data_IF_967153501369
#
_entry.id   IF_967153501369
#
_cell.length_a   1.000
_cell.length_b   1.000
_cell.length_c   1.000
_cell.angle_alpha   90.00
_cell.angle_beta   90.00
_cell.angle_gamma   90.00
#
_symmetry.space_group_name_H-M   'P 1'
#
loop_
_entity.id
_entity.type
_entity.pdbx_description
1 polymer ?
#
# COMPACT_ATOMS: atom_id res chain seq x y z
N UNK A 1 -19.62 32.43 -47.81
CA UNK A 1 -19.64 32.76 -46.34
C UNK A 1 -20.29 31.15 -45.89
N UNK A 2 -19.26 30.59 -45.29
CA UNK A 2 -18.68 29.24 -44.40
C UNK A 2 -19.22 29.77 -43.01
N UNK A 3 -20.46 29.04 -42.57
CA UNK A 3 -21.00 29.34 -41.29
C UNK A 3 -20.00 28.93 -40.36
N UNK A 4 -19.32 29.19 -39.87
CA UNK A 4 -18.46 28.34 -38.69
C UNK A 4 -19.39 28.00 -37.54
N UNK A 5 -19.39 26.67 -37.57
CA UNK A 5 -20.04 25.97 -36.24
C UNK A 5 -19.39 26.55 -35.01
N UNK A 6 -19.78 27.77 -34.24
CA UNK A 6 -19.52 28.09 -32.83
C UNK A 6 -19.50 26.99 -32.00
N UNK A 7 -18.56 26.37 -31.55
CA UNK A 7 -18.33 25.46 -30.64
C UNK A 7 -19.07 26.01 -29.67
N UNK A 8 -20.24 25.30 -29.13
CA UNK A 8 -20.99 25.30 -27.91
C UNK A 8 -20.53 25.50 -26.39
N UNK A 9 -19.31 24.68 -26.54
CA UNK A 9 -18.26 24.86 -25.09
C UNK A 9 -17.75 26.56 -25.17
N UNK A 10 -17.23 26.72 -26.49
CA UNK A 10 -16.47 28.03 -26.40
C UNK A 10 -17.34 29.28 -27.55
N UNK A 11 -18.44 30.19 -26.57
CA UNK A 11 -19.25 30.92 -27.19
C UNK A 11 -18.51 32.14 -27.90
N UNK A 12 -17.24 32.32 -27.20
CA UNK A 12 -16.52 33.56 -27.54
C UNK A 12 -15.47 33.05 -28.27
N UNK A 13 -14.86 32.36 -28.93
CA UNK A 13 -13.40 31.55 -29.29
C UNK A 13 -13.86 31.69 -30.93
N UNK A 14 -13.55 32.65 -31.68
CA UNK A 14 -13.74 32.98 -32.81
C UNK A 14 -12.26 32.85 -33.88
N UNK A 15 -12.51 30.94 -34.59
CA UNK A 15 -11.50 30.61 -34.98
C UNK A 15 -11.10 31.44 -36.35
N UNK A 16 -9.72 32.05 -36.34
CA UNK A 16 -9.22 33.08 -37.37
C UNK A 16 -9.14 34.07 -37.83
N UNK A 17 -9.43 35.01 -36.69
CA UNK A 17 -9.55 36.28 -36.27
C UNK A 17 -8.24 37.12 -35.97
N UNK A 18 -7.10 36.29 -35.70
CA UNK A 18 -5.67 37.25 -35.84
C UNK A 18 -5.57 37.99 -36.84
N UNK A 19 -6.30 39.22 -36.61
CA UNK A 19 -5.73 40.34 -37.35
C UNK A 19 -5.87 41.17 -36.46
N UNK A 20 -4.52 41.34 -35.82
CA UNK A 20 -4.16 43.02 -35.07
C UNK A 20 -4.59 43.64 -33.89
N UNK A 21 -5.83 43.10 -32.90
CA UNK A 21 -6.54 44.33 -32.88
C UNK A 21 -6.76 43.75 -30.78
N UNK A 22 -6.07 42.50 -30.84
CA UNK A 22 -5.99 42.82 -28.98
C UNK A 22 -5.21 42.53 -28.42
N UNK A 23 -4.86 43.32 -27.31
CA UNK A 23 -3.39 43.72 -26.74
C UNK A 23 -2.60 42.21 -26.18
N UNK A 24 -2.60 41.89 -26.70
CA UNK A 24 -1.95 40.55 -25.37
C UNK A 24 -1.40 41.26 -24.49
N UNK A 25 -1.73 41.37 -23.13
CA UNK A 25 -0.51 41.75 -22.36
C UNK A 25 0.09 40.19 -22.30
N UNK A 26 1.88 40.94 -22.19
CA UNK A 26 2.55 40.05 -22.31
C UNK A 26 3.19 39.13 -21.16
N UNK A 27 2.75 37.81 -21.48
CA UNK A 27 2.46 36.69 -20.63
C UNK A 27 4.12 35.85 -20.77
N UNK A 28 4.49 36.24 -20.02
CA UNK A 28 6.31 35.70 -20.13
C UNK A 28 6.03 33.88 -19.96
N UNK A 29 5.34 33.54 -20.11
CA UNK A 29 5.24 31.57 -20.05
C UNK A 29 4.43 30.76 -21.20
N UNK A 30 4.13 31.62 -22.54
CA UNK A 30 3.22 30.47 -23.26
C UNK A 30 4.63 30.09 -24.31
N UNK A 31 4.99 28.98 -24.22
CA UNK A 31 5.76 28.03 -24.74
C UNK A 31 5.37 28.22 -26.40
N UNK A 32 5.91 28.23 -27.67
CA UNK A 32 5.35 28.96 -29.00
C UNK A 32 5.50 27.67 -29.71
N UNK A 33 4.54 26.77 -30.14
CA UNK A 33 4.23 25.14 -30.87
C UNK A 33 5.11 26.08 -32.03
N UNK A 34 5.78 24.69 -32.31
CA UNK A 34 6.41 23.97 -32.87
C UNK A 34 6.37 24.67 -34.49
N UNK A 35 6.35 25.71 -35.13
CA UNK A 35 7.42 25.62 -36.33
C UNK A 35 8.62 25.97 -36.62
N UNK A 36 9.31 24.77 -37.60
CA UNK A 36 10.69 24.96 -37.58
C UNK A 36 11.29 26.21 -37.79
N UNK A 37 12.38 26.63 -36.61
CA UNK A 37 13.27 27.64 -36.96
C UNK A 37 14.38 27.07 -35.80
N UNK A 38 15.21 27.15 -36.64
CA UNK A 38 16.57 27.10 -36.01
C UNK A 38 16.91 26.83 -34.33
N UNK A 39 16.93 25.53 -33.94
CA UNK A 39 16.89 25.99 -32.41
C UNK A 39 18.37 26.87 -31.79
N UNK A 40 18.20 27.75 -31.45
CA UNK A 40 19.36 29.00 -31.30
C UNK A 40 20.00 28.59 -29.75
N UNK A 41 21.05 27.61 -29.89
CA UNK A 41 22.36 26.88 -28.68
C UNK A 41 21.53 27.54 -27.40
N UNK A 42 21.90 29.25 -27.21
CA UNK A 42 21.67 30.06 -26.07
C UNK A 42 20.15 29.22 -25.36
N UNK A 43 19.00 29.34 -26.36
CA UNK A 43 17.68 28.74 -25.55
C UNK A 43 18.11 27.90 -25.46
N UNK A 44 18.00 26.78 -26.25
CA UNK A 44 18.43 25.30 -25.11
C UNK A 44 19.33 25.24 -24.17
N UNK A 45 20.63 25.94 -24.20
CA UNK A 45 21.05 26.26 -22.78
C UNK A 45 20.44 26.68 -21.85
N UNK A 46 19.54 27.32 -21.72
CA UNK A 46 18.58 28.13 -20.53
C UNK A 46 17.48 27.00 -20.53
N UNK A 47 17.03 26.54 -21.39
CA UNK A 47 15.84 25.88 -21.03
C UNK A 47 16.11 24.40 -20.48
N UNK A 48 17.30 23.90 -20.83
CA UNK A 48 18.45 22.73 -20.14
C UNK A 48 18.33 23.17 -18.23
N UNK A 49 18.97 24.35 -18.33
CA UNK A 49 19.21 24.89 -16.93
C UNK A 49 18.63 25.08 -15.90
N UNK A 50 17.04 25.28 -16.37
CA UNK A 50 15.91 25.15 -15.90
C UNK A 50 15.26 24.03 -15.41
N UNK A 51 15.58 23.31 -16.64
CA UNK A 51 14.52 21.70 -16.61
C UNK A 51 15.78 21.03 -15.20
N UNK A 52 16.84 21.27 -15.56
CA UNK A 52 18.06 20.32 -14.59
C UNK A 52 17.87 21.26 -13.17
N UNK A 53 17.39 22.80 -12.97
CA UNK A 53 17.32 23.26 -11.98
C UNK A 53 16.02 22.67 -11.15
N UNK A 54 15.02 22.71 -11.76
CA UNK A 54 13.86 21.66 -11.05
C UNK A 54 13.52 20.86 -11.08
N UNK A 55 14.59 20.01 -11.86
CA UNK A 55 14.63 18.32 -11.54
C UNK A 55 15.54 18.02 -10.35
N UNK A 56 16.59 18.57 -9.89
CA UNK A 56 17.07 19.24 -8.95
C UNK A 56 16.38 19.45 -7.43
N UNK A 57 16.11 20.35 -7.82
CA UNK A 57 14.71 20.81 -6.54
C UNK A 57 13.70 19.90 -6.54
N UNK A 58 13.04 19.31 -7.17
CA UNK A 58 12.35 17.85 -7.21
C UNK A 58 12.66 16.40 -6.31
N UNK A 59 14.03 16.44 -7.01
CA UNK A 59 15.14 15.45 -6.08
C UNK A 59 15.36 15.89 -4.63
N UNK A 60 15.45 17.03 -4.37
CA UNK A 60 16.09 17.00 -3.06
C UNK A 60 14.70 17.29 -2.25
N UNK A 61 13.11 17.71 -2.67
CA UNK A 61 11.63 17.68 -1.97
C UNK A 61 11.45 16.41 -1.67
N UNK A 62 11.85 15.28 -2.77
CA UNK A 62 11.27 13.94 -2.58
C UNK A 62 12.40 13.47 -1.52
N UNK A 63 13.43 13.80 -1.52
CA UNK A 63 14.27 12.97 -0.60
C UNK A 63 14.09 13.33 0.71
N UNK A 64 13.66 14.63 1.44
CA UNK A 64 13.34 14.97 2.19
C UNK A 64 11.57 15.01 2.90
N UNK A 65 10.80 14.10 2.20
CA UNK A 65 9.68 13.67 2.46
C UNK A 65 10.03 11.64 2.20
N UNK A 66 10.79 11.48 1.56
CA UNK A 66 11.06 9.99 1.62
C UNK A 66 10.85 9.39 3.03
N UNK A 67 11.61 9.42 4.14
CA UNK A 67 11.21 8.50 5.47
C UNK A 67 9.79 8.97 5.78
N UNK A 68 9.33 10.02 5.45
CA UNK A 68 7.78 10.18 5.90
C UNK A 68 7.00 8.63 4.85
N UNK A 69 7.72 8.71 3.52
CA UNK A 69 6.63 7.96 2.47
C UNK A 69 7.10 6.37 2.98
N UNK A 70 8.37 6.13 3.20
CA UNK A 70 8.65 4.71 3.70
C UNK A 70 7.81 4.18 5.27
N UNK A 71 7.91 5.31 5.97
CA UNK A 71 7.15 4.69 7.46
C UNK A 71 5.32 4.64 6.89
N UNK A 72 5.43 5.35 6.19
CA UNK A 72 3.41 5.15 5.66
C UNK A 72 3.48 3.93 4.83
N UNK A 73 4.14 3.49 4.55
CA UNK A 73 4.32 2.59 3.29
C UNK A 73 4.41 1.44 4.16
N UNK A 74 5.39 0.99 4.78
CA UNK A 74 5.56 0.11 6.04
C UNK A 74 4.41 -0.41 6.39
N UNK A 75 4.16 0.65 7.41
CA UNK A 75 2.51 0.52 8.38
C UNK A 75 1.77 0.42 7.37
N UNK A 76 1.43 0.86 6.32
CA UNK A 76 0.11 0.10 5.36
C UNK A 76 0.57 -1.39 4.84
N UNK A 77 1.33 -1.63 4.76
CA UNK A 77 1.60 -3.13 4.00
C UNK A 77 1.77 -3.98 5.44
N UNK A 78 1.75 -3.90 6.81
CA UNK A 78 1.92 -4.40 7.91
C UNK A 78 1.09 -4.94 7.93
N UNK A 79 1.39 -6.70 8.02
CA UNK A 79 -0.02 -7.68 8.65
C UNK A 79 0.12 -7.76 10.13
N UNK A 80 -1.14 -7.45 10.83
CA UNK A 80 -0.37 -7.65 12.10
C UNK A 80 -2.30 -8.13 12.59
N UNK A 81 -2.24 -9.62 12.41
CA UNK A 81 -3.11 -10.49 12.89
C UNK A 81 -3.91 -10.78 14.18
N UNK A 82 -4.76 -10.63 14.91
CA UNK A 82 -5.37 -11.23 15.87
C UNK A 82 -5.27 -12.33 16.20
N UNK A 83 -4.43 -12.92 17.80
CA UNK A 83 -4.07 -13.92 18.18
C UNK A 83 -4.49 -14.99 18.06
N UNK A 84 -6.39 -14.79 18.11
CA UNK A 84 -7.37 -15.98 17.62
C UNK A 84 -7.55 -16.11 16.36
N UNK A 85 -7.06 -15.68 15.12
CA UNK A 85 -7.64 -15.36 13.81
C UNK A 85 -6.18 -15.67 12.82
N UNK A 86 -4.96 -15.70 13.24
CA UNK A 86 -3.48 -15.97 12.79
C UNK A 86 -3.58 -17.07 11.44
N UNK A 87 -3.97 -16.52 10.43
CA UNK A 87 -3.29 -17.58 9.19
C UNK A 87 -1.77 -18.21 9.27
N UNK A 88 -1.73 -19.10 10.05
CA UNK A 88 -0.59 -20.04 9.47
C UNK A 88 -0.57 -20.71 7.62
N UNK A 89 0.62 -19.66 7.47
CA UNK A 89 0.62 -20.19 6.04
C UNK A 89 1.22 -21.47 6.35
N UNK A 90 1.03 -22.72 5.19
CA UNK A 90 1.60 -24.11 5.29
C UNK A 90 3.06 -23.94 4.91
N UNK A 91 3.78 -24.32 5.45
CA UNK A 91 5.56 -24.61 5.14
C UNK A 91 5.64 -24.53 3.45
N UNK A 92 6.08 -24.06 2.44
CA UNK A 92 6.11 -24.26 1.09
C UNK A 92 7.78 -25.37 1.32
N UNK A 93 7.21 -26.63 0.77
CA UNK A 93 7.80 -27.73 1.15
C UNK A 93 9.28 -27.41 -0.47
N UNK A 94 9.82 -27.10 -0.68
CA UNK A 94 11.35 -26.67 -1.52
C UNK A 94 11.13 -27.60 -2.34
N UNK A 95 10.85 -27.10 -3.52
CA UNK A 95 10.66 -27.95 -4.94
C UNK A 95 12.31 -28.45 -5.43
N UNK A 96 13.10 -28.05 -4.45
CA UNK A 96 14.44 -28.13 -5.02
C UNK A 96 15.50 -29.30 -4.25
N UNK A 97 14.70 -30.94 -4.87
CA UNK A 97 15.49 -31.92 -5.22
C UNK A 97 14.89 -32.75 -5.76
N UNK A 98 14.92 -32.65 -7.15
CA UNK A 98 14.72 -33.44 -8.27
C UNK A 98 15.68 -34.08 -8.17
N UNK A 99 15.51 -35.34 -7.57
CA UNK A 99 16.73 -36.83 -7.48
C UNK A 99 15.22 -37.64 -7.83
N UNK A 100 15.71 -38.30 -8.98
CA UNK A 100 15.27 -39.17 -9.83
C UNK A 100 14.55 -40.05 -8.57
N UNK A 101 13.44 -41.05 -8.74
CA UNK A 101 13.32 -42.56 -8.59
C UNK A 101 12.14 -42.71 -9.43
N UNK A 102 12.87 -44.00 -10.29
CA UNK A 102 12.18 -45.01 -11.57
C UNK A 102 11.09 -45.18 -11.16
N UNK A 103 10.13 -44.92 -11.50
CA UNK A 103 8.76 -45.90 -11.54
C UNK A 103 8.50 -47.14 -12.20
N UNK A 104 9.40 -48.04 -11.97
CA UNK A 104 8.90 -49.55 -12.12
C UNK A 104 7.46 -49.44 -12.64
N UNK A 105 7.32 -49.55 -13.71
CA UNK A 105 5.72 -50.04 -14.18
C UNK A 105 5.78 -51.53 -14.31
N UNK A 106 5.07 -52.25 -12.99
CA UNK A 106 4.65 -54.07 -12.91
C UNK A 106 3.64 -53.95 -13.84
N UNK A 107 3.44 -54.43 -14.75
CA UNK A 107 2.26 -54.66 -15.70
C UNK A 107 1.86 -56.33 -15.26
N UNK A 108 0.51 -56.40 -14.60
CA UNK A 108 0.07 -57.71 -14.34
C UNK A 108 -1.78 -58.02 -14.34
N UNK A 109 -1.54 -58.38 -16.00
CA UNK A 109 -2.28 -59.32 -16.40
C UNK A 109 -3.46 -60.32 -15.56
N UNK A 110 -4.59 -60.04 -15.15
CA UNK A 110 -5.36 -61.74 -15.24
C UNK A 110 -6.73 -61.03 -14.80
N UNK A 111 -7.47 -61.81 -16.07
CA UNK A 111 -8.92 -61.84 -15.82
C UNK A 111 -8.91 -63.10 -14.81
N UNK A 112 -10.21 -62.61 -14.33
CA UNK A 112 -11.45 -64.18 -14.02
C UNK A 112 -12.61 -63.63 -13.06
N UNK A 113 -13.66 -63.62 -14.07
CA UNK A 113 -14.96 -63.52 -12.80
C UNK A 113 -15.35 -65.33 -12.29
N UNK A 114 -15.77 -64.98 -11.03
CA UNK A 114 -16.55 -66.43 -10.30
C UNK A 114 -17.18 -65.61 -8.85
N UNK A 115 -18.38 -66.64 -8.98
CA UNK A 115 -18.95 -65.86 -8.53
C UNK A 115 -19.64 -66.59 -6.68
N UNK A 116 -20.03 -65.83 -6.02
CA UNK A 116 -20.99 -66.74 -4.45
C UNK A 116 -20.85 -67.08 -3.44
N UNK A 117 -21.04 -66.80 -2.60
CA UNK A 117 -21.46 -67.41 -1.90
C UNK A 117 -21.18 -67.43 -0.10
N UNK A 118 -21.80 -67.21 0.61
CA UNK A 118 -21.90 -66.92 2.06
C UNK A 118 -21.09 -66.71 3.20
N UNK A 119 -20.87 -66.80 4.06
CA UNK A 119 -20.41 -66.70 5.92
C UNK A 119 -20.37 -65.25 6.86
N UNK A 120 -20.99 -65.25 7.66
CA UNK A 120 -20.64 -64.44 8.97
C UNK A 120 -21.31 -65.06 9.95
N UNK A 121 -20.93 -64.80 11.23
CA UNK A 121 -20.32 -63.94 11.87
C UNK A 121 -19.00 -64.03 13.07
N UNK A 122 -18.09 -63.23 13.62
CA UNK A 122 -17.14 -63.11 15.21
C UNK A 122 -15.97 -64.19 14.68
N UNK A 123 -15.06 -62.74 14.88
CA UNK A 123 -14.56 -62.03 16.38
C UNK A 123 -13.70 -60.90 15.67
N UNK A 124 -14.13 -60.30 16.23
CA UNK A 124 -13.45 -58.91 16.09
C UNK A 124 -12.07 -59.11 17.18
N UNK A 125 -10.93 -59.45 16.48
CA UNK A 125 -9.59 -58.84 17.39
C UNK A 125 -8.97 -58.04 16.84
N UNK A 126 -8.80 -56.94 17.38
CA UNK A 126 -7.97 -55.52 16.94
C UNK A 126 -7.24 -56.28 16.68
N UNK A 127 -6.55 -55.33 14.97
CA UNK A 127 -5.23 -55.28 14.46
C UNK A 127 -5.37 -54.23 14.60
N UNK A 128 -4.67 -53.64 15.90
CA UNK A 128 -3.87 -51.80 15.99
C UNK A 128 -3.02 -52.01 14.22
N UNK A 129 -4.42 -50.97 13.70
CA UNK A 129 -3.24 -50.34 12.65
C UNK A 129 -2.49 -49.32 13.28
N UNK A 130 -1.32 -49.47 13.25
CA UNK A 130 -0.25 -48.91 13.39
C UNK A 130 -0.58 -47.57 13.00
N UNK A 131 -0.62 -46.59 14.04
CA UNK A 131 -0.38 -45.50 14.01
C UNK A 131 1.09 -45.10 14.13
N UNK A 132 1.87 -45.12 12.67
CA UNK A 132 2.91 -44.61 12.64
C UNK A 132 2.73 -42.84 13.08
N UNK A 133 2.82 -43.00 14.45
CA UNK A 133 3.46 -41.27 15.16
C UNK A 133 4.49 -41.11 14.54
N UNK A 134 4.65 -40.29 13.20
CA UNK A 134 5.59 -39.43 12.87
C UNK A 134 5.77 -38.42 14.00
N UNK A 135 6.72 -38.75 14.78
CA UNK A 135 6.84 -37.59 15.50
C UNK A 135 7.30 -36.01 15.03
N UNK A 136 6.02 -35.61 16.03
CA UNK A 136 5.78 -34.41 15.62
C UNK A 136 6.89 -33.38 16.52
N UNK A 137 8.23 -33.31 15.20
CA UNK A 137 8.74 -31.98 15.18
C UNK A 137 8.38 -30.84 14.76
N UNK A 138 7.73 -30.47 15.72
CA UNK A 138 7.64 -28.69 15.47
C UNK A 138 7.87 -28.21 14.65
N UNK A 139 6.63 -28.32 13.84
CA UNK A 139 6.13 -27.42 12.46
C UNK A 139 5.51 -26.23 13.29
N UNK A 140 6.23 -25.28 13.65
CA UNK A 140 6.33 -24.42 14.54
C UNK A 140 5.77 -23.23 13.44
N UNK A 141 4.28 -22.90 13.02
CA UNK A 141 3.75 -21.98 12.56
C UNK A 141 4.20 -20.61 13.25
N UNK A 142 5.05 -20.20 12.76
CA UNK A 142 5.77 -18.85 13.51
C UNK A 142 4.61 -17.96 13.51
N UNK A 143 3.97 -17.25 14.59
CA UNK A 143 3.00 -16.26 14.86
C UNK A 143 4.16 -15.15 14.45
N UNK A 144 3.38 -14.23 13.82
CA UNK A 144 3.77 -12.57 13.82
C UNK A 144 4.23 -11.99 15.27
N UNK A 145 4.21 -12.38 16.36
CA UNK A 145 4.49 -11.68 17.60
C UNK A 145 5.28 -12.40 18.28
N UNK A 146 5.47 -13.88 17.65
CA UNK A 146 6.63 -14.64 18.36
C UNK A 146 8.07 -14.10 17.98
N UNK A 147 7.89 -13.18 18.93
CA UNK A 147 9.67 -12.42 19.16
C UNK A 147 10.93 -13.70 19.02
N UNK A 148 10.88 -14.82 19.42
CA UNK A 148 12.25 -15.37 19.36
C UNK A 148 11.81 -16.60 17.99
N UNK A 149 11.14 -16.26 17.37
CA UNK A 149 11.29 -17.38 15.46
C UNK A 149 11.08 -16.59 14.90
N UNK A 150 11.13 -15.34 15.17
CA UNK A 150 11.47 -13.70 14.17
C UNK A 150 12.41 -13.84 13.81
N UNK A 151 12.71 -14.30 11.93
CA UNK A 151 13.96 -14.14 11.57
C UNK A 151 14.75 -12.67 11.35
N UNK A 152 15.79 -12.54 11.14
CA UNK A 152 16.51 -11.12 11.71
C UNK A 152 16.11 -10.55 10.32
N UNK A 153 15.56 -10.31 9.54
CA UNK A 153 15.51 -9.35 8.76
C UNK A 153 13.86 -8.79 8.68
N UNK A 154 13.56 -9.25 8.95
CA UNK A 154 11.58 -8.75 9.58
C UNK A 154 11.65 -8.17 11.21
N UNK A 155 10.80 -6.76 11.06
CA UNK A 155 10.95 -6.26 12.39
C UNK A 155 9.79 -6.94 13.16
N UNK A 156 9.59 -5.85 14.15
CA UNK A 156 8.65 -5.89 15.44
C UNK A 156 7.33 -4.98 14.48
N UNK A 157 5.82 -5.85 14.65
CA UNK A 157 4.68 -5.20 14.46
C UNK A 157 5.07 -3.40 14.99
N UNK A 158 5.12 -2.89 14.31
CA UNK A 158 5.06 -1.17 14.59
C UNK A 158 3.31 -1.06 14.98
N UNK A 159 3.13 -1.18 16.62
CA UNK A 159 1.73 -0.55 17.07
C UNK A 159 1.81 0.36 17.91
N UNK A 160 1.05 1.33 17.69
CA UNK A 160 0.46 2.50 17.93
C UNK A 160 1.64 3.69 18.66
N UNK A 161 2.85 3.59 17.87
CA UNK A 161 3.68 4.83 18.72
C UNK A 161 3.09 6.24 17.75
N UNK A 162 4.74 6.92 18.49
CA UNK A 162 4.22 8.01 17.26
C UNK A 162 5.11 8.68 15.78
N UNK A 163 5.17 9.53 15.32
CA UNK A 163 5.52 8.85 13.97
C UNK A 163 7.10 9.09 14.24
N UNK A 164 7.67 9.75 15.27
CA UNK A 164 8.96 9.55 15.30
C UNK A 164 9.51 8.23 16.22
N UNK A 165 8.50 7.84 16.63
CA UNK A 165 8.96 6.49 17.26
C UNK A 165 8.70 5.05 16.29
N UNK A 166 7.95 5.28 15.00
CA UNK A 166 8.31 4.51 14.10
C UNK A 166 9.30 4.64 13.14
N UNK A 167 9.72 6.08 13.19
CA UNK A 167 10.94 5.86 12.21
C UNK A 167 12.34 5.48 13.26
N UNK A 168 12.19 5.81 14.23
CA UNK A 168 13.30 5.82 15.28
C UNK A 168 13.44 4.26 15.58
N UNK A 169 12.15 3.54 15.58
CA UNK A 169 12.27 2.25 14.81
C UNK A 169 12.47 0.96 14.07
N UNK A 170 12.52 2.29 12.77
CA UNK A 170 13.14 1.42 11.36
C UNK A 170 14.95 2.22 11.41
N UNK A 171 15.10 3.17 12.19
CA UNK A 171 16.27 3.17 12.11
C UNK A 171 17.43 2.11 12.94
N UNK A 172 16.84 1.56 14.31
CA UNK A 172 17.33 0.80 15.18
C UNK A 172 17.49 -0.35 14.66
N UNK A 173 16.98 -0.69 13.46
CA UNK A 173 16.53 -2.17 13.45
C UNK A 173 18.30 -2.70 12.50
N UNK A 174 19.06 -3.63 13.11
CA UNK A 174 20.45 -3.92 12.82
C UNK A 174 20.20 -3.94 11.37
N UNK A 175 19.44 -5.04 10.87
CA UNK A 175 19.32 -4.89 9.61
C UNK A 175 19.13 -4.05 8.60
N UNK A 176 18.69 -3.25 8.74
CA UNK A 176 18.02 -1.93 7.59
C UNK A 176 18.92 -0.57 8.29
N UNK A 177 18.84 -0.43 9.25
CA UNK A 177 19.33 1.57 9.60
C UNK A 177 19.02 2.56 9.12
N UNK A 178 19.79 3.47 8.84
CA UNK A 178 19.16 4.76 8.37
C UNK A 178 18.94 4.83 7.13
N UNK A 179 19.84 3.99 6.35
CA UNK A 179 19.76 4.10 4.56
C UNK A 179 18.21 3.89 4.05
N UNK A 180 17.59 2.92 4.87
CA UNK A 180 16.67 2.19 4.58
C UNK A 180 15.41 3.50 4.05
N UNK A 181 15.66 4.28 4.94
CA UNK A 181 14.38 5.50 5.30
C UNK A 181 14.20 6.23 3.34
N UNK A 182 15.24 6.16 2.87
CA UNK A 182 15.64 6.68 1.82
C UNK A 182 15.46 5.12 0.39
N UNK A 183 14.52 4.01 0.66
CA UNK A 183 14.57 2.85 -0.23
C UNK A 183 13.38 3.43 -0.83
N UNK A 184 13.36 3.10 -2.22
CA UNK A 184 12.59 3.90 -3.77
C UNK A 184 12.69 5.26 -3.94
N UNK A 185 13.47 5.79 -3.21
CA UNK A 185 13.70 7.82 -3.56
C UNK A 185 14.30 7.56 -4.77
N UNK A 186 14.87 6.87 -5.78
CA UNK A 186 14.79 6.76 -7.05
C UNK A 186 13.73 6.60 -8.13
N UNK A 187 13.37 6.23 -7.06
CA UNK A 187 11.87 5.76 -8.26
C UNK A 187 10.91 6.40 -7.80
N UNK A 188 10.58 6.68 -6.57
CA UNK A 188 9.50 8.12 -6.31
C UNK A 188 10.04 9.64 -7.34
N UNK A 189 11.28 9.56 -7.27
CA UNK A 189 11.70 11.08 -8.28
C UNK A 189 11.33 10.75 -9.54
N UNK A 190 11.71 9.51 -10.19
CA UNK A 190 11.63 9.14 -11.54
C UNK A 190 9.91 9.40 -11.81
N UNK A 191 9.27 8.77 -10.67
CA UNK A 191 7.41 8.78 -10.88
C UNK A 191 6.89 10.01 -11.01
N UNK A 192 7.56 11.31 -9.90
CA UNK A 192 7.49 12.67 -9.75
C UNK A 192 7.86 13.48 -10.64
N UNK A 193 8.87 13.14 -11.40
CA UNK A 193 9.19 13.99 -12.86
C UNK A 193 8.16 13.31 -14.16
N UNK A 194 8.30 12.39 -14.18
CA UNK A 194 7.25 11.47 -15.43
C UNK A 194 5.73 12.16 -15.41
N UNK A 195 4.99 11.93 -14.14
CA UNK A 195 3.50 12.48 -13.54
C UNK A 195 3.77 14.01 -13.95
N UNK A 196 4.64 15.23 -13.65
CA UNK A 196 5.25 16.41 -13.78
C UNK A 196 4.93 16.63 -15.08
N UNK A 197 5.82 16.11 -16.01
CA UNK A 197 5.57 16.18 -17.57
C UNK A 197 4.58 16.02 -18.34
N UNK A 198 3.89 14.40 -18.05
CA UNK A 198 2.80 13.77 -18.24
C UNK A 198 1.10 14.42 -18.14
N UNK A 199 1.06 14.67 -17.21
CA UNK A 199 -0.08 15.40 -17.12
C UNK A 199 -0.49 16.43 -17.35
N UNK A 200 -0.23 17.31 -17.43
CA UNK A 200 -0.60 18.65 -18.04
C UNK A 200 -0.52 19.10 -19.52
N UNK A 201 0.79 18.14 -19.88
CA UNK A 201 0.60 17.74 -21.55
C UNK A 201 -0.44 16.88 -21.81
N UNK A 202 -0.83 15.83 -21.14
CA UNK A 202 -2.19 15.38 -21.76
C UNK A 202 -3.80 16.00 -21.48
N UNK A 203 -3.31 16.42 -20.22
CA UNK A 203 -4.81 17.41 -19.88
C UNK A 203 -4.70 18.35 -21.09
N UNK A 204 -3.98 19.23 -21.32
CA UNK A 204 -3.63 20.38 -22.49
C UNK A 204 -4.02 19.35 -23.94
N UNK A 205 -3.59 18.41 -24.09
CA UNK A 205 -3.84 17.70 -25.33
C UNK A 205 -5.35 17.24 -25.59
N UNK A 206 -6.38 16.82 -24.57
CA UNK A 206 -7.41 16.43 -24.01
C UNK A 206 -8.14 17.51 -24.49
N UNK A 207 -7.99 18.84 -23.41
CA UNK A 207 -8.60 19.89 -23.59
C UNK A 207 -8.74 20.64 -25.31
N UNK A 208 -7.74 20.81 -26.12
CA UNK A 208 -7.55 21.24 -27.51
C UNK A 208 -8.58 20.20 -27.81
N UNK A 209 -8.44 18.74 -28.01
CA UNK A 209 -9.24 17.90 -28.76
C UNK A 209 -10.38 18.12 -28.82
N UNK A 210 -11.23 18.45 -27.26
CA UNK A 210 -12.24 18.84 -27.13
C UNK A 210 -12.76 20.14 -27.43
N UNK A 211 -12.07 20.93 -27.85
CA UNK A 211 -12.07 22.18 -27.65
C UNK A 211 -12.91 23.20 -26.36
N UNK A 212 -12.17 22.64 -25.43
CA UNK A 212 -12.24 23.24 -23.34
C UNK A 212 -11.40 24.12 -23.30
N UNK A 213 -12.02 25.33 -22.63
CA UNK A 213 -11.09 26.45 -22.19
C UNK A 213 -9.60 25.92 -21.77
N UNK A 214 -8.55 26.36 -21.78
CA UNK A 214 -7.19 25.80 -20.93
C UNK A 214 -7.10 26.13 -19.46
N UNK A 215 -6.52 25.75 -18.55
CA UNK A 215 -7.11 25.31 -17.21
C UNK A 215 -6.67 26.40 -16.04
N UNK A 216 -6.39 27.69 -17.23
CA UNK A 216 -5.52 28.93 -16.63
C UNK A 216 -7.09 29.77 -15.88
N UNK A 217 -8.54 29.51 -16.34
CA UNK A 217 -9.29 29.82 -15.32
C UNK A 217 -10.06 28.97 -14.44
N UNK A 218 -10.33 29.41 -13.64
CA UNK A 218 -10.51 28.53 -12.29
C UNK A 218 -12.38 28.09 -12.77
N UNK A 219 -12.13 26.80 -12.21
CA UNK A 219 -13.41 25.96 -12.51
C UNK A 219 -14.75 26.52 -12.02
N UNK A 220 -14.74 27.90 -11.34
CA UNK A 220 -15.58 28.09 -10.28
C UNK A 220 -16.50 29.50 -11.34
N UNK A 221 -15.79 29.70 -12.65
CA UNK A 221 -15.99 30.38 -13.42
C UNK A 221 -16.57 29.99 -15.04
N UNK A 222 -17.06 28.95 -15.05
CA UNK A 222 -17.28 28.19 -16.16
C UNK A 222 -18.63 27.65 -16.12
N UNK A 223 -19.48 28.13 -16.98
CA UNK A 223 -21.07 27.71 -17.28
C UNK A 223 -21.47 26.11 -17.08
N UNK A 224 -20.04 25.15 -17.83
CA UNK A 224 -20.36 23.60 -18.06
C UNK A 224 -19.08 23.69 -16.88
N UNK A 225 -18.90 22.46 -16.08
CA UNK A 225 -18.20 22.37 -15.73
C UNK A 225 -17.80 20.91 -15.81
N UNK A 226 -18.42 20.35 -16.42
CA UNK A 226 -18.31 18.96 -16.49
C UNK A 226 -17.18 18.53 -17.43
N UNK A 227 -17.61 18.88 -18.92
CA UNK A 227 -16.27 18.58 -20.03
C UNK A 227 -15.12 18.66 -19.23
N UNK A 228 -14.94 20.07 -18.64
CA UNK A 228 -13.26 19.90 -18.03
C UNK A 228 -12.85 19.19 -16.74
N UNK A 229 -14.15 18.78 -16.13
CA UNK A 229 -13.92 17.70 -14.97
C UNK A 229 -13.29 16.32 -15.65
N UNK A 230 -13.79 16.19 -16.72
CA UNK A 230 -13.77 15.25 -17.36
C UNK A 230 -12.30 15.05 -17.98
N UNK A 231 -11.86 15.78 -18.37
CA UNK A 231 -10.55 15.68 -19.24
C UNK A 231 -9.41 15.61 -18.12
N UNK A 232 -9.68 16.24 -16.83
CA UNK A 232 -8.90 16.52 -15.80
C UNK A 232 -9.24 14.67 -15.64
N UNK A 233 -10.02 14.63 -15.19
CA UNK A 233 -10.02 12.70 -14.13
C UNK A 233 -9.74 11.86 -15.65
N UNK A 234 -9.78 12.39 -17.28
CA UNK A 234 -9.20 11.37 -18.27
C UNK A 234 -7.50 11.36 -18.10
N UNK A 235 -6.73 12.98 -17.53
CA UNK A 235 -5.40 12.38 -18.25
C UNK A 235 -5.08 11.97 -16.71
N UNK A 236 -5.63 11.97 -15.37
CA UNK A 236 -5.22 11.48 -14.23
C UNK A 236 -5.51 9.50 -14.69
N UNK A 237 -6.27 9.37 -14.88
CA UNK A 237 -6.51 7.99 -15.19
C UNK A 237 -5.30 7.35 -15.99
N UNK A 238 -5.37 7.93 -17.24
CA UNK A 238 -4.40 7.47 -18.56
C UNK A 238 -2.82 7.67 -17.56
N UNK A 239 -2.51 9.04 -17.05
CA UNK A 239 -1.78 8.83 -16.58
C UNK A 239 -1.22 8.02 -15.44
N UNK A 240 -1.81 7.74 -14.31
CA UNK A 240 -2.26 6.70 -13.07
C UNK A 240 -1.66 5.29 -13.81
N UNK A 241 -2.61 5.11 -14.44
CA UNK A 241 -2.56 3.66 -15.33
C UNK A 241 -0.95 3.49 -15.98
N UNK A 242 -0.82 4.43 -17.22
CA UNK A 242 0.76 4.19 -17.86
C UNK A 242 1.98 3.92 -16.46
N UNK A 243 1.82 4.58 -15.44
CA UNK A 243 3.10 4.51 -14.30
C UNK A 243 2.95 3.76 -13.48
N UNK A 244 1.73 3.32 -13.44
CA UNK A 244 1.73 2.19 -12.60
C UNK A 244 2.36 1.45 -11.90
N UNK A 245 3.26 0.59 -12.96
CA UNK A 245 4.33 -0.54 -12.48
C UNK A 245 5.61 0.09 -12.03
N UNK A 246 5.60 1.17 -11.86
CA UNK A 246 6.71 2.41 -11.54
C UNK A 246 6.30 2.49 -9.96
N UNK A 247 4.92 2.77 -9.43
CA UNK A 247 4.35 2.49 -8.10
C UNK A 247 4.47 1.42 -7.30
N UNK A 248 4.44 0.24 -8.05
CA UNK A 248 4.38 -1.24 -7.56
C UNK A 248 5.27 -1.02 -7.41
N UNK A 249 6.83 -1.02 -8.04
CA UNK A 249 8.30 -1.03 -8.05
C UNK A 249 8.54 -0.46 -7.11
N UNK A 250 8.18 0.80 -6.94
CA UNK A 250 8.32 1.35 -5.65
C UNK A 250 7.65 1.09 -4.35
N UNK A 251 6.79 0.61 -4.17
CA UNK A 251 6.06 -0.07 -3.01
C UNK A 251 7.01 -1.52 -2.79
N UNK A 252 7.59 -2.26 -4.19
CA UNK A 252 8.31 -3.48 -3.33
C UNK A 252 10.07 -3.32 -3.33
N UNK A 253 10.13 -2.38 -3.69
CA UNK A 253 11.57 -1.91 -3.00
C UNK A 253 11.75 -1.10 -1.53
N UNK A 254 10.44 -0.62 -1.31
CA UNK A 254 10.40 -0.30 -0.25
C UNK A 254 10.15 -1.57 1.14
N UNK A 255 9.51 -2.15 0.72
CA UNK A 255 8.92 -3.49 1.19
C UNK A 255 9.85 -4.35 1.83
N UNK A 256 10.59 -4.66 0.59
CA UNK A 256 11.83 -5.71 0.83
C UNK A 256 13.02 -5.33 2.13
N UNK A 257 13.25 -6.41 2.16
CA UNK A 257 14.85 -6.58 3.54
C UNK A 257 15.74 -5.31 2.71
N UNK A 258 16.58 -4.77 3.38
CA UNK A 258 18.00 -4.49 2.98
C UNK A 258 19.18 -5.15 3.46
N UNK A 259 18.80 -6.24 3.93
CA UNK A 259 19.51 -7.61 3.94
C UNK A 259 19.79 -7.39 2.23
N UNK A 260 21.65 -7.75 2.13
CA UNK A 260 21.65 -8.31 0.60
C UNK A 260 21.57 -9.59 0.43
N UNK A 261 21.54 -10.69 1.62
CA UNK A 261 21.32 -12.05 2.06
C UNK A 261 19.55 -12.45 1.28
N UNK A 262 18.79 -11.28 1.54
CA UNK A 262 17.49 -11.44 1.76
C UNK A 262 16.39 -10.62 0.48
N UNK A 263 17.80 -9.93 -0.33
CA UNK A 263 17.03 -9.16 -0.72
C UNK A 263 16.88 -9.60 -1.85
N UNK A 264 15.80 -9.36 -2.72
CA UNK A 264 15.20 -9.81 -4.25
C UNK A 264 15.05 -9.12 -5.28
N UNK A 265 15.50 -7.68 -4.84
CA UNK A 265 15.74 -6.66 -6.03
C UNK A 265 16.67 -5.96 -5.64
N UNK A 266 18.18 -5.91 -6.88
CA UNK A 266 19.26 -4.82 -6.84
C UNK A 266 18.89 -3.67 -6.44
N UNK A 267 17.87 -3.23 -7.49
CA UNK A 267 17.96 -1.93 -8.01
C UNK A 267 16.50 -1.83 -8.71
N UNK A 268 16.27 -0.05 -9.18
CA UNK A 268 14.64 -0.43 -9.60
C UNK A 268 14.58 -0.77 -10.94
N UNK A 269 15.50 -0.45 -11.99
CA UNK A 269 15.30 -1.58 -12.91
C UNK A 269 15.36 -2.69 -12.69
N UNK A 270 16.16 -3.35 -11.86
CA UNK A 270 16.35 -4.66 -11.88
C UNK A 270 14.61 -5.18 -11.40
N UNK A 271 14.42 -4.34 -10.52
CA UNK A 271 12.88 -4.98 -10.07
C UNK A 271 11.97 -5.05 -11.23
N UNK A 272 11.86 -4.17 -11.91
CA UNK A 272 11.21 -3.56 -13.37
C UNK A 272 11.17 -5.20 -14.18
N UNK A 273 12.16 -5.44 -14.45
CA UNK A 273 12.48 -6.59 -15.38
C UNK A 273 12.45 -7.83 -14.40
N UNK A 274 12.63 -8.33 -13.64
CA UNK A 274 12.35 -9.05 -12.80
C UNK A 274 10.73 -9.35 -12.61
N UNK A 275 10.46 -8.06 -12.38
CA UNK A 275 8.68 -8.27 -11.94
C UNK A 275 7.97 -8.41 -13.41
N UNK A 276 8.02 -8.19 -14.48
CA UNK A 276 7.85 -8.21 -15.76
C UNK A 276 8.03 -9.72 -16.06
N UNK A 277 9.38 -10.45 -15.84
CA UNK A 277 9.25 -11.42 -15.90
C UNK A 277 8.78 -12.81 -15.34
N UNK A 278 8.32 -12.61 -14.13
CA UNK A 278 8.15 -13.50 -13.25
C UNK A 278 6.62 -13.58 -13.37
N UNK A 279 6.19 -12.36 -13.75
CA UNK A 279 4.44 -12.18 -13.76
C UNK A 279 3.73 -12.29 -14.73
N UNK A 280 4.28 -12.74 -15.83
CA UNK A 280 3.47 -12.93 -16.90
C UNK A 280 3.55 -11.86 -17.87
N UNK A 281 4.92 -11.46 -18.12
CA UNK A 281 4.84 -9.52 -18.93
C UNK A 281 4.08 -8.33 -18.26
N UNK A 282 4.00 -7.73 -19.36
CA UNK A 282 2.93 -6.25 -18.94
C UNK A 282 1.52 -6.97 -18.96
N UNK A 283 0.73 -7.18 -19.38
CA UNK A 283 -0.29 -7.70 -19.26
C UNK A 283 -0.66 -8.26 -17.50
N UNK A 284 0.41 -8.91 -16.98
CA UNK A 284 0.58 -9.43 -15.15
C UNK A 284 0.35 -8.29 -14.84
N UNK A 285 1.15 -7.68 -15.02
CA UNK A 285 1.73 -6.18 -14.01
C UNK A 285 0.21 -5.15 -14.10
N UNK A 286 -0.05 -4.89 -15.20
CA UNK A 286 -0.85 -4.31 -15.26
C UNK A 286 -2.67 -4.38 -15.71
N UNK A 287 -2.91 -5.49 -15.92
CA UNK A 287 -4.33 -5.93 -15.81
C UNK A 287 -4.48 -7.12 -15.39
N UNK A 288 -3.77 -7.22 -13.76
CA UNK A 288 -4.38 -8.35 -12.85
C UNK A 288 -4.75 -7.48 -11.92
N UNK A 289 -4.43 -7.71 -10.53
CA UNK A 289 -5.54 -7.45 -9.67
C UNK A 289 -5.17 -6.23 -9.23
N UNK A 290 -4.35 -5.98 -10.07
CA UNK A 290 -3.91 -3.64 -9.45
C UNK A 290 -4.68 -3.19 -10.33
N UNK A 291 -5.22 -3.51 -11.24
CA UNK A 291 -5.79 -2.53 -11.93
C UNK A 291 -7.00 -1.71 -11.25
N UNK A 292 -7.73 -1.99 -11.10
CA UNK A 292 -9.21 -2.00 -9.93
C UNK A 292 -9.09 -0.99 -9.38
N UNK A 293 -7.94 -1.25 -8.43
CA UNK A 293 -7.81 -0.27 -7.09
C UNK A 293 -7.00 0.86 -7.55
N UNK A 294 -6.16 0.43 -8.68
CA UNK A 294 -5.41 2.10 -9.35
C UNK A 294 -6.35 3.09 -9.75
N UNK A 295 -7.23 2.41 -10.71
CA UNK A 295 -8.45 2.90 -11.54
C UNK A 295 -9.05 3.87 -10.78
N UNK A 296 -9.53 3.07 -9.42
CA UNK A 296 -10.27 4.16 -8.56
C UNK A 296 -9.30 5.23 -7.40
N UNK A 297 -8.02 4.55 -6.85
CA UNK A 297 -7.05 5.33 -6.85
C UNK A 297 -7.08 6.80 -6.93
N UNK A 298 -6.67 6.91 -8.92
CA UNK A 298 -6.34 7.99 -9.24
C UNK A 298 -7.39 8.43 -9.83
N UNK A 299 -8.59 8.13 -9.88
CA UNK A 299 -10.17 8.66 -10.29
C UNK A 299 -10.50 9.56 -8.45
N UNK A 300 -10.12 9.34 -7.48
CA UNK A 300 -10.91 9.74 -6.26
C UNK A 300 -9.93 10.45 -5.86
N UNK A 301 -8.63 10.55 -6.09
CA UNK A 301 -7.72 11.43 -5.63
C UNK A 301 -8.02 12.84 -6.22
N UNK A 302 -8.02 12.99 -7.51
CA UNK A 302 -8.15 14.28 -8.42
C UNK A 302 -9.73 15.25 -7.87
N UNK A 303 -10.58 14.16 -8.05
CA UNK A 303 -11.88 14.55 -7.46
C UNK A 303 -12.12 15.13 -5.74
N UNK A 304 -11.52 14.98 -5.08
CA UNK A 304 -11.08 15.30 -3.80
C UNK A 304 -10.07 16.42 -3.65
N UNK A 305 -8.96 16.80 -4.23
CA UNK A 305 -8.40 17.51 -4.23
C UNK A 305 -8.89 18.84 -5.35
N UNK A 306 -10.03 18.89 -6.17
CA UNK A 306 -11.01 19.79 -7.25
C UNK A 306 -12.44 20.25 -6.17
N UNK A 307 -12.75 19.26 -4.86
CA UNK A 307 -13.86 19.55 -4.15
C UNK A 307 -13.42 20.36 -2.99
N UNK A 308 -12.50 20.44 -3.08
CA UNK A 308 -11.83 21.18 -1.66
C UNK A 308 -12.25 22.47 -1.83
N UNK A 309 -11.32 23.70 -2.84
CA UNK A 309 -11.61 24.86 -2.95
C UNK A 309 -12.86 24.86 -3.39
N UNK A 310 -14.05 24.18 -4.03
CA UNK A 310 -15.42 24.60 -4.51
C UNK A 310 -15.70 24.36 -3.27
N UNK A 311 -15.70 23.31 -1.90
CA UNK A 311 -16.75 23.39 -1.24
C UNK A 311 -16.58 24.46 -0.10
N UNK A 312 -15.12 25.28 -0.25
CA UNK A 312 -14.80 26.01 0.59
C UNK A 312 -15.63 27.55 0.16
N UNK A 313 -14.97 27.80 -1.21
CA UNK A 313 -15.74 28.66 -1.79
C UNK A 313 -17.26 28.87 -1.95
N UNK A 314 -17.87 27.67 -2.05
CA UNK A 314 -19.39 27.76 -2.77
C UNK A 314 -20.37 27.46 -1.45
N UNK A 315 -20.00 26.58 -0.29
CA UNK A 315 -20.76 26.18 0.71
C UNK A 315 -20.20 27.23 2.09
N UNK A 316 -18.90 27.10 2.03
CA UNK A 316 -18.79 27.86 3.20
C UNK A 316 -18.29 29.52 2.82
N UNK A 317 -18.14 29.57 1.91
CA UNK A 317 -17.97 31.61 1.45
C UNK A 317 -17.25 31.88 2.11
N UNK A 318 -16.09 31.26 2.72
CA UNK A 318 -14.65 31.89 2.91
C UNK A 318 -13.54 32.30 2.21
N UNK A 319 -13.64 33.28 2.13
CA UNK A 319 -11.93 33.78 1.36
C UNK A 319 -11.19 33.97 1.99
N UNK A 320 -9.90 33.56 1.30
CA UNK A 320 -8.37 33.04 2.01
C UNK A 320 -8.23 34.68 2.15
N UNK A 321 -8.60 35.99 1.85
CA UNK A 321 -8.22 37.55 1.78
C UNK A 321 -8.79 37.78 3.18
N UNK A 322 -10.48 37.27 3.40
CA UNK A 322 -10.85 38.05 4.61
C UNK A 322 -9.88 37.17 6.09
N UNK A 323 -10.09 35.79 5.92
CA UNK A 323 -9.68 34.96 7.17
C UNK A 323 -9.01 34.25 6.70
N UNK A 324 -7.90 34.33 6.38
CA UNK A 324 -6.56 32.93 6.33
C UNK A 324 -6.37 31.69 6.90
N UNK A 325 -7.00 32.00 8.73
CA UNK A 325 -6.44 31.04 9.44
C UNK A 325 -7.69 30.09 9.39
N UNK A 326 -9.11 30.78 9.10
CA UNK A 326 -10.53 30.06 8.67
C UNK A 326 -10.31 29.08 7.26
N UNK A 327 -9.83 29.74 6.53
CA UNK A 327 -9.43 28.98 5.03
C UNK A 327 -8.43 27.88 5.24
N UNK A 328 -7.27 28.13 5.74
CA UNK A 328 -6.84 27.19 6.35
C UNK A 328 -7.27 25.84 6.99
N UNK A 329 -8.26 26.02 8.08
CA UNK A 329 -8.89 25.19 8.77
C UNK A 329 -10.18 24.44 8.46
N UNK A 330 -10.82 25.20 7.05
CA UNK A 330 -11.57 24.67 6.22
C UNK A 330 -10.84 23.48 5.20
N UNK A 331 -9.63 24.18 4.73
CA UNK A 331 -8.96 23.34 3.81
C UNK A 331 -7.79 21.80 4.61
N UNK A 332 -7.82 22.00 5.74
CA UNK A 332 -7.32 20.86 6.93
C UNK A 332 -8.50 19.91 6.88
N UNK A 333 -9.75 20.30 7.72
CA UNK A 333 -10.85 19.82 7.48
C UNK A 333 -11.70 18.57 6.79
N UNK A 334 -11.39 19.71 5.37
CA UNK A 334 -11.68 19.01 3.87
C UNK A 334 -10.76 18.37 3.66
N UNK A 335 -9.36 17.95 3.63
CA UNK A 335 -8.12 17.35 3.19
C UNK A 335 -8.52 16.06 4.72
N UNK A 336 -8.61 16.40 5.41
CA UNK A 336 -8.70 15.08 6.28
C UNK A 336 -9.94 14.20 6.47
N UNK A 337 -11.13 14.90 5.66
CA UNK A 337 -12.31 14.14 5.33
C UNK A 337 -11.50 13.26 4.26
N UNK A 338 -10.83 13.90 3.14
CA UNK A 338 -10.44 13.04 2.01
C UNK A 338 -9.28 12.01 2.25
N UNK A 339 -8.47 12.32 3.47
CA UNK A 339 -7.63 11.38 3.54
C UNK A 339 -8.70 10.07 4.06
N UNK A 340 -9.56 10.10 5.06
CA UNK A 340 -10.47 9.33 5.43
C UNK A 340 -11.25 8.54 4.15
N UNK A 341 -11.07 8.91 3.38
CA UNK A 341 -11.96 8.23 2.07
C UNK A 341 -10.95 7.64 1.51
N UNK A 342 -9.32 8.02 1.45
CA UNK A 342 -8.44 7.85 0.49
C UNK A 342 -7.83 6.82 1.36
N UNK A 343 -7.82 6.27 2.39
CA UNK A 343 -5.99 5.36 3.23
C UNK A 343 -7.07 4.48 2.74
N UNK A 344 -8.03 3.74 3.14
CA UNK A 344 -8.51 2.27 2.86
C UNK A 344 -8.20 2.24 1.40
N UNK A 345 -8.33 2.57 0.38
CA UNK A 345 -8.38 2.25 -0.67
C UNK A 345 -6.57 2.21 -0.61
N UNK A 346 -5.81 3.22 -0.47
CA UNK A 346 -4.34 2.88 -0.48
C UNK A 346 -3.54 1.96 0.10
N UNK A 347 -4.16 1.64 1.18
CA UNK A 347 -3.92 0.06 2.23
C UNK A 347 -4.00 -0.82 1.28
N UNK A 348 -5.27 -1.17 0.95
CA UNK A 348 -5.59 -2.44 -0.20
C UNK A 348 -4.56 -2.49 -0.89
N UNK A 349 -4.58 -0.82 -1.87
CA UNK A 349 -3.53 -1.34 -3.22
C UNK A 349 -2.53 -1.48 -2.92
N UNK A 350 -1.40 -0.88 -1.57
CA UNK A 350 -0.28 -1.30 -1.04
C UNK A 350 0.03 -2.82 -1.00
N UNK A 351 -1.08 -3.25 -0.16
CA UNK A 351 -1.06 -4.71 0.35
C UNK A 351 -1.13 -5.86 -1.46
N UNK A 352 -2.15 -5.56 -2.10
CA UNK A 352 -1.91 -5.99 -3.51
C UNK A 352 -0.77 -6.08 -4.41
N UNK A 353 -0.15 -4.58 -3.80
CA UNK A 353 1.55 -4.55 -4.80
C UNK A 353 2.38 -5.85 -4.03
N UNK A 354 2.04 -5.40 -2.65
CA UNK A 354 2.83 -7.03 -2.62
C UNK A 354 2.98 -8.12 -2.57
N UNK A 355 1.76 -8.57 -3.32
CA UNK A 355 1.72 -9.90 -3.73
C UNK A 355 2.91 -10.13 -4.80
N UNK A 356 3.92 -11.05 -4.52
CA UNK A 356 4.72 -11.37 -5.08
C UNK A 356 5.37 -12.72 -5.23
N UNK A 357 4.86 -13.52 -6.71
CA UNK A 357 5.54 -14.70 -6.63
C UNK A 357 6.77 -15.11 -6.12
N UNK A 358 6.75 -16.46 -5.34
CA UNK A 358 7.93 -16.92 -5.23
C UNK A 358 8.03 -16.22 -3.33
N UNK A 359 9.63 -16.75 -2.62
CA UNK A 359 9.92 -16.53 -1.88
C UNK A 359 10.50 -14.85 -1.51
N UNK A 360 9.15 -14.14 -1.48
CA UNK A 360 9.60 -12.77 -0.77
C UNK A 360 10.37 -12.25 0.35
N UNK A 361 10.98 -12.06 0.95
CA UNK A 361 11.34 -11.77 2.61
C UNK A 361 11.36 -10.19 2.94
N UNK A 362 10.61 -9.75 3.66
CA UNK A 362 10.33 -8.60 3.42
C UNK A 362 10.79 -8.09 4.95
N UNK A 363 10.92 -6.54 5.12
CA UNK A 363 11.51 -6.37 6.00
C UNK A 363 10.16 -5.92 7.09
N UNK A 364 8.80 -6.65 6.82
CA UNK A 364 7.60 -6.67 7.23
C UNK A 364 6.64 -7.49 7.61
N UNK A 365 5.97 -8.33 8.06
CA UNK A 365 5.26 -9.66 8.33
C UNK A 365 4.07 -8.91 7.24
N UNK A 366 4.03 -9.53 6.16
CA UNK A 366 2.72 -9.88 5.12
C UNK A 366 2.15 -11.28 5.08
N UNK A 367 0.64 -10.90 4.94
CA UNK A 367 -0.12 -11.81 5.03
C UNK A 367 0.13 -13.18 4.47
N UNK A 368 0.71 -14.31 4.58
CA UNK A 368 1.05 -15.74 3.94
C UNK A 368 0.07 -16.00 2.78
N UNK A 369 -1.37 -15.94 3.01
CA UNK A 369 -2.01 -16.50 2.11
C UNK A 369 -2.60 -15.06 0.83
N UNK A 370 -2.77 -15.25 -0.42
CA UNK A 370 -2.62 -14.09 -0.92
C UNK A 370 -4.13 -13.23 -1.01
N UNK A 371 -4.53 -12.25 -1.29
CA UNK A 371 -5.51 -11.97 -1.84
C UNK A 371 -6.18 -12.30 -2.73
N UNK A 372 -7.55 -12.22 -3.56
CA UNK A 372 -7.87 -12.74 -4.80
C UNK A 372 -8.54 -11.28 -5.51
N UNK A 373 -8.63 -10.51 -4.42
CA UNK A 373 -8.97 -8.85 -5.31
C UNK A 373 -9.28 -8.17 -4.07
N UNK A 374 -9.72 -6.90 -4.46
CA UNK A 374 -9.55 -5.55 -3.90
C UNK A 374 -10.99 -5.88 -2.59
N UNK A 375 -12.09 -6.65 -2.91
CA UNK A 375 -13.20 -6.50 -1.93
C UNK A 375 -12.73 -7.71 -1.03
N UNK A 376 -12.09 -8.94 -1.28
CA UNK A 376 -11.57 -10.16 -0.53
C UNK A 376 -10.25 -9.75 0.32
N UNK A 377 -9.70 -8.82 -0.43
CA UNK A 377 -8.29 -7.79 0.77
C UNK A 377 -9.49 -7.17 1.67
N UNK A 378 -10.22 -6.19 1.36
CA UNK A 378 -11.14 -5.62 1.92
C UNK A 378 -11.53 -6.15 3.46
N UNK A 379 -12.26 -7.20 3.01
CA UNK A 379 -13.11 -8.33 3.99
C UNK A 379 -12.22 -9.23 5.16
N UNK A 380 -11.10 -9.75 4.52
CA UNK A 380 -9.83 -9.97 5.56
C UNK A 380 -9.21 -9.24 6.25
N UNK A 381 -9.02 -7.95 5.89
CA UNK A 381 -8.11 -6.88 6.88
C UNK A 381 -9.19 -6.31 7.74
N UNK A 382 -10.81 -6.64 7.37
CA UNK A 382 -11.31 -6.10 8.75
C UNK A 382 -11.24 -6.90 9.46
N UNK A 383 -11.38 -8.66 8.64
CA UNK A 383 -11.43 -9.66 9.94
C UNK A 383 -10.86 -9.81 10.65
N UNK A 384 -9.18 -10.18 10.03
CA UNK A 384 -8.02 -10.37 10.40
C UNK A 384 -7.23 -9.44 11.58
N UNK A 385 -7.70 -8.02 11.29
CA UNK A 385 -6.96 -6.83 11.90
C UNK A 385 -7.55 -5.51 12.33
N UNK A 386 -9.25 -6.02 12.65
CA UNK A 386 -10.01 -4.98 12.60
C UNK A 386 -10.15 -4.48 14.17
N UNK A 387 -9.58 -5.22 14.73
CA UNK A 387 -9.59 -5.18 16.71
C UNK A 387 -8.75 -4.44 17.16
N UNK A 388 -8.53 -4.16 18.27
CA UNK A 388 -7.44 -3.50 19.23
C UNK A 388 -6.90 -4.69 19.92
N UNK A 389 -5.70 -4.98 19.87
CA UNK A 389 -5.12 -5.53 20.96
C UNK A 389 -5.07 -5.53 22.04
N UNK A 390 -6.20 -6.02 22.79
CA UNK A 390 -6.38 -5.37 24.44
C UNK A 390 -5.06 -6.47 24.86
N UNK A 391 -3.48 -5.93 25.10
CA UNK A 391 -2.45 -6.66 25.80
C UNK A 391 -2.87 -7.50 26.94
N UNK A 392 -3.17 -8.83 27.10
CA UNK A 392 -3.72 -9.22 27.62
C UNK A 392 -2.43 -9.23 29.65
N UNK A 393 -3.15 -8.56 30.63
CA UNK A 393 -2.82 -8.18 31.58
C UNK A 393 -2.50 -9.68 32.53
N UNK A 394 -2.81 -10.57 31.48
CA UNK A 394 -2.51 -12.01 32.51
C UNK A 394 -0.73 -12.66 31.81
N UNK A 395 0.07 -11.44 30.86
CA UNK A 395 1.05 -11.94 31.01
C UNK A 395 1.70 -11.61 32.20
N UNK A 396 1.33 -10.59 33.21
CA UNK A 396 2.26 -10.57 34.57
C UNK A 396 1.48 -11.00 35.49
N UNK A 397 0.61 -12.18 35.05
CA UNK A 397 0.03 -12.97 36.43
C UNK A 397 0.61 -14.17 36.21
N UNK A 398 0.76 -14.87 34.93
CA UNK A 398 2.03 -16.38 35.42
C UNK A 398 3.37 -15.62 35.81
N UNK A 399 3.85 -14.63 35.53
CA UNK A 399 5.30 -14.34 35.64
C UNK A 399 5.34 -13.99 37.32
N UNK A 400 4.23 -13.92 38.09
CA UNK A 400 4.45 -13.71 39.76
C UNK A 400 4.37 -14.43 40.12
N UNK A 401 3.89 -16.09 40.18
CA UNK A 401 3.49 -17.54 40.36
C UNK A 401 5.33 -18.20 40.57
N UNK A 402 5.70 -18.08 39.32
CA UNK A 402 7.20 -18.66 39.37
C UNK A 402 8.32 -18.44 40.25
N UNK A 403 8.03 -17.43 41.14
CA UNK A 403 8.86 -16.63 42.33
C UNK A 403 8.82 -16.90 43.72
N UNK A 404 7.84 -18.24 43.91
CA UNK A 404 7.24 -18.89 45.49
C UNK A 404 7.50 -20.31 45.20
N UNK A 405 8.76 -20.76 45.54
CA UNK A 405 9.05 -22.00 45.46
C UNK A 405 10.24 -22.36 45.73
N UNK A 406 10.95 -22.05 46.80
CA UNK A 406 12.23 -22.13 47.18
C UNK A 406 12.91 -21.94 48.54
N UNK A 407 12.31 -22.63 49.47
CA UNK A 407 12.89 -22.80 51.01
C UNK A 407 11.82 -23.13 51.75
N UNK A 408 11.71 -24.37 51.80
CA UNK A 408 11.79 -25.32 53.87
C UNK A 408 11.96 -26.73 53.62
N UNK A 409 12.94 -27.09 54.49
CA UNK A 409 13.73 -28.40 54.74
C UNK A 409 13.01 -29.32 55.95
N UNK A 410 13.40 -30.63 55.18
CA UNK A 410 13.31 -31.74 56.09
C UNK A 410 11.82 -32.46 57.23
N UNK A 411 11.59 -33.41 56.55
CA UNK A 411 11.62 -34.39 57.17
C UNK A 411 10.75 -35.70 57.06
N UNK A 412 10.71 -36.82 57.34
CA UNK A 412 9.92 -38.38 57.24
C UNK A 412 8.52 -38.44 57.56
N UNK A 413 7.57 -39.77 56.30
CA UNK A 413 7.45 -40.45 56.86
C UNK A 413 6.67 -41.20 55.76
N UNK A 414 6.21 -42.79 55.40
CA UNK A 414 5.53 -43.17 54.42
C UNK A 414 4.17 -43.02 54.50
N UNK A 415 3.45 -43.19 53.67
CA UNK A 415 2.27 -43.28 53.51
C UNK A 415 1.82 -43.96 52.00
N UNK A 416 1.61 -44.88 51.19
CA UNK A 416 1.04 -44.90 49.84
C UNK A 416 -0.44 -44.79 50.05
N UNK A 417 -1.22 -43.86 49.35
CA UNK A 417 -2.70 -44.02 49.32
C UNK A 417 -3.26 -43.14 48.26
N UNK A 418 -4.25 -43.02 47.35
CA UNK A 418 -4.77 -42.50 46.45
C UNK A 418 -4.79 -42.05 44.75
N UNK A 419 -4.86 -43.03 44.14
CA UNK A 419 -5.47 -42.80 42.67
C UNK A 419 -6.24 -41.77 42.53
N UNK A 420 -6.27 -40.99 41.13
CA UNK A 420 -6.97 -40.20 40.29
C UNK A 420 -6.83 -38.71 40.59
N UNK A 421 -6.11 -38.58 39.50
CA UNK A 421 -5.98 -37.24 38.82
C UNK A 421 -6.98 -36.50 38.07
N UNK A 422 -7.68 -35.79 39.34
CA UNK A 422 -9.07 -34.88 39.36
C UNK A 422 -8.71 -34.37 37.72
N UNK A 423 -9.82 -34.15 36.72
CA UNK A 423 -10.20 -33.94 35.92
C UNK A 423 -10.78 -32.64 36.02
N UNK A 424 -9.11 -31.39 35.81
CA UNK A 424 -9.69 -29.89 36.17
C UNK A 424 -10.24 -29.71 34.91
N UNK A 425 -11.54 -29.61 34.33
CA UNK A 425 -12.46 -28.97 33.59
C UNK A 425 -11.38 -27.77 32.49
N UNK A 426 -11.44 -28.36 31.38
CA UNK A 426 -11.07 -27.54 30.32
C UNK A 426 -11.94 -26.76 29.58
N UNK A 427 -12.87 -26.09 30.40
CA UNK A 427 -13.67 -25.40 29.98
C UNK A 427 -13.15 -23.72 29.93
N UNK A 428 -12.37 -23.73 28.49
CA UNK A 428 -11.88 -22.08 27.80
C UNK A 428 -12.04 -22.40 26.54
N UNK A 429 -14.19 -22.52 26.30
CA UNK A 429 -14.62 -22.17 25.41
C UNK A 429 -15.02 -20.35 25.16
N UNK A 430 -13.84 -20.21 24.84
CA UNK A 430 -13.55 -18.54 24.66
C UNK A 430 -14.27 -18.19 23.28
N UNK A 431 -15.59 -17.49 23.93
CA UNK A 431 -16.51 -16.82 22.85
C UNK A 431 -15.88 -15.66 21.73
N UNK A 432 -15.69 -16.50 20.69
CA UNK A 432 -15.17 -15.62 19.19
C UNK A 432 -16.46 -15.09 19.26
N UNK A 433 -16.27 -13.75 20.15
CA UNK A 433 -16.61 -12.52 19.34
C UNK A 433 -16.17 -12.34 18.07
N UNK A 434 -16.05 -12.29 17.14
CA UNK A 434 -15.49 -12.14 15.52
C UNK A 434 -15.83 -10.34 16.18
N UNK A 435 -15.25 -9.57 16.69
CA UNK A 435 -15.05 -8.38 16.45
C UNK A 435 -14.03 -7.56 15.07
N UNK A 436 -15.49 -7.54 14.06
CA UNK A 436 -15.00 -7.08 12.95
C UNK A 436 -14.65 -5.75 13.03
N UNK A 437 -13.54 -5.19 12.55
CA UNK A 437 -13.00 -3.90 13.01
C UNK A 437 -11.95 -2.92 11.71
N UNK A 438 -12.22 -1.68 11.50
CA UNK A 438 -11.65 -0.90 10.52
C UNK A 438 -10.28 -0.37 10.58
N UNK A 439 -9.60 -0.68 11.80
CA UNK A 439 -8.28 0.29 11.97
C UNK A 439 -6.74 -0.45 11.30
N UNK A 440 -7.49 -1.77 10.81
CA UNK A 440 -6.03 -2.58 9.48
C UNK A 440 -6.17 -1.48 8.56
N UNK A 441 -6.82 -0.85 8.08
CA UNK A 441 -7.31 0.18 6.92
C UNK A 441 -6.84 1.39 7.18
N UNK A 442 -6.95 1.89 8.09
CA UNK A 442 -6.31 2.95 8.95
C UNK A 442 -5.03 3.32 9.24
N UNK A 443 -4.30 2.16 8.83
CA UNK A 443 -2.45 2.33 9.32
C UNK A 443 -1.94 3.32 8.67
N UNK A 444 -1.05 4.15 9.55
CA UNK A 444 -0.40 5.36 8.60
C UNK A 444 -1.55 6.23 8.47
N UNK A 445 -2.55 6.55 9.33
CA UNK A 445 -3.78 7.64 9.43
C UNK A 445 -2.93 8.63 10.38
N UNK A 446 -2.17 8.50 11.54
CA UNK A 446 -1.74 9.53 12.24
C UNK A 446 -0.25 10.47 11.52
N UNK A 447 0.66 9.10 10.41
CA UNK A 447 1.52 10.04 9.65
C UNK A 447 1.29 11.33 8.70
N UNK A 448 0.16 10.84 7.90
CA UNK A 448 -0.49 11.13 6.89
C UNK A 448 -1.43 12.62 7.57
N UNK A 449 -2.18 12.59 8.56
CA UNK A 449 -2.70 13.56 9.50
C UNK A 449 -1.38 14.76 10.12
N UNK A 450 -0.69 14.03 10.16
CA UNK A 450 0.95 14.77 10.60
C UNK A 450 0.87 15.83 9.62
N UNK A 451 1.25 15.25 8.21
CA UNK A 451 1.41 16.25 7.14
C UNK A 451 0.54 16.86 6.91
N UNK A 452 -0.49 16.55 7.30
CA UNK A 452 -1.87 18.09 6.73
C UNK A 452 -1.80 18.61 8.27
N UNK A 453 -1.62 18.34 8.97
CA UNK A 453 -1.44 19.40 10.10
C UNK A 453 0.01 20.55 10.06
N UNK A 454 1.15 19.98 9.58
CA UNK A 454 2.29 20.64 8.97
C UNK A 454 1.83 21.80 8.61
N UNK A 455 0.78 20.92 6.91
CA UNK A 455 0.58 22.55 6.10
C UNK A 455 -0.23 22.88 6.47
N UNK A 456 -1.35 23.18 7.33
CA UNK A 456 -1.93 23.75 8.09
C UNK A 456 -1.03 25.65 8.47
N UNK A 457 0.04 24.64 9.58
CA UNK A 457 0.86 25.06 10.54
C UNK A 457 1.56 26.27 9.73
N UNK A 458 1.98 25.63 8.50
CA UNK A 458 2.39 26.32 7.70
C UNK A 458 2.18 27.64 6.86
N UNK A 459 0.96 27.02 6.35
CA UNK A 459 -0.39 28.33 5.98
C UNK A 459 -0.53 29.04 6.94
N UNK A 460 -0.97 29.08 8.26
CA UNK A 460 -1.06 29.64 9.30
C UNK A 460 0.04 30.82 9.09
N UNK A 461 1.03 30.25 9.73
CA UNK A 461 2.19 31.02 9.77
C UNK A 461 2.92 32.28 8.37
N UNK A 462 2.67 31.78 7.15
CA UNK A 462 2.84 32.68 6.13
C UNK A 462 0.97 33.34 6.04
N UNK A 463 0.24 33.09 6.25
CA UNK A 463 -0.77 34.11 6.44
C UNK A 463 -1.04 34.77 7.75
N UNK A 464 0.08 34.69 8.38
CA UNK A 464 -0.01 35.92 9.66
C UNK A 464 1.19 37.36 9.02
N UNK A 465 2.04 36.12 8.70
CA UNK A 465 3.42 37.41 7.62
C UNK A 465 2.87 38.20 6.86
N UNK A 466 1.49 38.10 6.04
CA UNK A 466 1.41 38.77 5.02
C UNK A 466 0.22 40.13 5.97
N UNK A 467 0.24 40.18 7.05
CA UNK A 467 -0.27 41.65 7.77
C UNK A 467 0.56 42.51 8.11
N UNK A 468 1.56 42.43 8.26
CA UNK A 468 2.79 43.77 8.97
C UNK A 468 3.06 44.45 7.50
#
# INVERSE_FOLDING_TARGET
MTTAKVNPHRPYYTPGLHHHNYTSLPSNDSIPLLLLEEPDHAQFKSLTTRCTSFALLKYFVTMLTSPFEVGTTLLQVQYSPHQDVEVFGLPQLDSSSRLSSSIHQFDADSDSEDDGFYRRPEDRTSIDTIRIRTDSNSLSSVSVFDDKNRPIYQMAPMEGGGVLEILSSIVKQPTEGWKSLFKGQRVTWVYEMLRTLLRPTLESSLNDLFGLYDDTIPLLHLDSVTPNITTLLASHLVVGVLLSPLEIARTRLVVQSASPLCSKYNGPLHALRTMFSEEGGIRGVYLSKNLLPTLFYHLITPLISCSTPLLIARILRISAADSPILYGAAELTLSTLGLLILLPLETIRKRLHCQVPGDFKSTVAIRPQPYRGVLDALYKIMKEEGTRHKRSANANVNRNKNTKHWMDDHSSSDSDADLFPQRQATNNVKTVTSAWGIRGLYRGFSMQLAANVMLFVFQTMNGLDGRE
#
